data_IF_186607159120
#
_entry.id   IF_186607159120
#
_cell.length_a   1.000
_cell.length_b   1.000
_cell.length_c   1.000
_cell.angle_alpha   90.00
_cell.angle_beta   90.00
_cell.angle_gamma   90.00
#
_symmetry.space_group_name_H-M   'P 1'
#
loop_
_entity.id
_entity.type
_entity.pdbx_description
1 polymer ?
#
# COMPACT_ATOMS: atom_id res chain seq x y z
N UNK A 1 26.85 33.33 2.88
CA UNK A 1 27.78 32.17 2.67
C UNK A 1 26.90 31.32 1.75
N UNK A 2 27.55 30.39 0.60
CA UNK A 2 27.43 29.57 -0.55
C UNK A 2 26.24 28.67 -0.06
N UNK A 3 25.10 28.48 -0.23
CA UNK A 3 23.78 27.15 -0.29
C UNK A 3 25.03 26.00 -0.90
N UNK A 4 25.83 25.43 0.69
CA UNK A 4 26.52 24.10 0.34
C UNK A 4 25.29 23.36 -0.07
N UNK A 5 24.88 22.81 -1.29
CA UNK A 5 24.19 21.90 -1.95
C UNK A 5 24.01 20.72 -0.68
N UNK A 6 22.84 20.79 0.42
CA UNK A 6 21.99 20.04 0.82
C UNK A 6 21.17 19.63 0.48
N UNK A 7 22.00 17.84 0.00
CA UNK A 7 20.78 16.84 -1.29
C UNK A 7 20.42 16.58 0.21
N UNK A 8 19.14 16.19 -0.17
CA UNK A 8 18.02 15.62 0.78
C UNK A 8 18.76 13.97 -0.05
N UNK A 9 18.28 12.98 0.79
CA UNK A 9 18.34 11.55 0.30
C UNK A 9 17.12 10.88 -0.75
N UNK A 10 15.74 11.80 -0.04
CA UNK A 10 15.14 11.65 -1.33
C UNK A 10 15.58 12.16 -3.01
N UNK A 11 15.96 13.57 -2.94
CA UNK A 11 16.49 14.30 -4.03
C UNK A 11 17.74 13.11 -4.46
N UNK A 12 18.64 12.52 -4.12
CA UNK A 12 19.55 11.77 -4.33
C UNK A 12 18.67 10.27 -4.87
N UNK A 13 17.99 9.63 -4.39
CA UNK A 13 17.05 8.56 -4.92
C UNK A 13 16.30 9.52 -6.61
N UNK A 14 15.97 10.53 -6.29
CA UNK A 14 14.87 10.81 -7.93
C UNK A 14 16.43 11.47 -8.93
N UNK A 15 17.39 11.33 -8.56
CA UNK A 15 18.38 12.19 -9.28
C UNK A 15 18.98 10.61 -9.84
N UNK A 16 19.08 9.61 -9.26
CA UNK A 16 19.90 8.51 -9.32
C UNK A 16 18.72 7.82 -11.02
N UNK A 17 17.37 7.65 -10.31
CA UNK A 17 16.36 7.12 -11.64
C UNK A 17 15.64 8.35 -11.40
N UNK A 18 15.44 9.30 -12.55
CA UNK A 18 13.64 9.89 -12.72
C UNK A 18 12.82 9.22 -13.04
N UNK A 19 12.45 7.88 -13.25
CA UNK A 19 11.62 6.90 -13.50
C UNK A 19 11.40 6.33 -12.45
N UNK A 20 11.88 6.69 -11.36
CA UNK A 20 12.06 6.24 -10.42
C UNK A 20 10.57 6.77 -9.40
N UNK A 21 9.76 5.93 -9.05
CA UNK A 21 8.11 6.17 -8.16
C UNK A 21 9.45 6.47 -6.40
N UNK A 22 9.05 7.26 -5.81
CA UNK A 22 9.24 7.47 -4.62
C UNK A 22 7.99 6.58 -3.65
N UNK A 23 8.20 5.60 -3.03
CA UNK A 23 7.53 5.36 -2.05
C UNK A 23 7.20 5.99 -0.58
N UNK A 24 6.04 6.20 -0.32
CA UNK A 24 5.80 7.33 0.98
C UNK A 24 4.77 5.98 1.44
N UNK A 25 5.14 5.37 3.30
CA UNK A 25 4.25 5.27 3.62
C UNK A 25 3.90 5.99 4.64
N UNK A 26 2.08 6.30 5.36
CA UNK A 26 1.74 7.09 5.98
C UNK A 26 0.92 5.77 6.89
N UNK A 27 1.13 4.52 6.71
CA UNK A 27 0.27 3.75 7.93
C UNK A 27 0.71 3.94 9.20
N UNK A 28 2.02 4.52 9.76
CA UNK A 28 1.85 5.25 11.14
C UNK A 28 1.15 6.73 11.65
N UNK A 29 1.23 7.09 10.46
CA UNK A 29 0.27 8.98 10.72
C UNK A 29 -1.14 8.64 10.06
N UNK A 30 -1.57 9.08 8.68
CA UNK A 30 -3.08 8.87 8.31
C UNK A 30 -3.67 7.34 8.71
N UNK A 31 -3.05 6.37 8.50
CA UNK A 31 -3.37 5.05 8.86
C UNK A 31 -3.91 5.15 10.14
N UNK A 32 -3.00 5.18 11.27
CA UNK A 32 -3.12 5.19 12.54
C UNK A 32 -4.77 5.92 12.81
N UNK A 33 -4.78 7.21 12.19
CA UNK A 33 -6.15 7.72 12.76
C UNK A 33 -7.17 7.50 12.44
N UNK A 34 -6.84 6.81 11.95
CA UNK A 34 -8.62 5.64 11.33
C UNK A 34 -9.25 5.49 12.83
N UNK A 35 -10.60 5.51 13.00
CA UNK A 35 -11.33 4.88 14.30
C UNK A 35 -10.54 3.04 14.20
N UNK A 36 -10.24 2.70 15.00
CA UNK A 36 -9.92 1.38 15.27
C UNK A 36 -8.71 0.81 15.14
N UNK A 37 -7.99 2.12 14.02
CA UNK A 37 -6.34 1.60 13.85
C UNK A 37 -5.18 2.57 14.92
N UNK A 38 -5.78 2.51 16.13
CA UNK A 38 -4.56 3.24 16.96
C UNK A 38 -3.60 2.42 17.48
N UNK A 39 -2.22 2.67 17.29
CA UNK A 39 -1.34 1.60 17.50
C UNK A 39 -0.65 2.13 19.09
N UNK A 40 -0.23 1.24 19.79
CA UNK A 40 1.10 1.61 20.48
C UNK A 40 2.39 1.55 20.20
N UNK A 41 3.54 2.44 21.13
CA UNK A 41 4.48 2.92 20.30
C UNK A 41 5.46 1.62 20.15
N UNK A 42 5.18 0.15 20.76
CA UNK A 42 5.84 -1.01 20.04
C UNK A 42 4.93 -1.28 19.08
N UNK A 43 3.76 -1.56 18.97
CA UNK A 43 3.27 -1.20 17.49
C UNK A 43 3.96 -1.25 16.88
N UNK A 44 3.61 0.49 16.50
CA UNK A 44 4.59 1.24 15.59
C UNK A 44 5.94 1.02 15.29
N UNK A 45 6.39 0.77 16.28
CA UNK A 45 8.24 0.28 16.06
C UNK A 45 8.61 -1.36 15.38
N UNK A 46 7.42 -1.87 15.33
CA UNK A 46 6.90 -3.28 14.92
C UNK A 46 6.98 -2.76 13.66
N UNK A 47 5.88 -2.04 12.86
CA UNK A 47 5.71 -1.93 11.84
C UNK A 47 6.44 -1.09 10.93
N UNK A 48 7.30 -0.48 11.67
CA UNK A 48 8.60 0.24 10.93
C UNK A 48 9.63 -0.35 10.81
N UNK A 49 9.47 -1.37 11.31
CA UNK A 49 11.01 -2.56 10.91
C UNK A 49 10.24 -2.74 9.62
N UNK A 50 8.91 -3.82 9.81
CA UNK A 50 8.64 -4.26 8.31
C UNK A 50 8.02 -3.51 7.12
N UNK A 51 8.06 -2.38 7.52
CA UNK A 51 8.28 -1.13 6.43
C UNK A 51 9.34 -1.20 6.08
N UNK A 52 10.59 -1.05 7.06
CA UNK A 52 12.01 -0.96 6.12
C UNK A 52 12.07 -2.35 5.59
N UNK A 53 12.22 -3.36 5.91
CA UNK A 53 12.33 -4.82 4.91
C UNK A 53 11.28 -4.37 4.09
N UNK A 54 10.48 -3.95 3.55
CA UNK A 54 9.97 -3.91 2.71
C UNK A 54 10.25 -2.76 1.68
N UNK A 55 11.00 -1.77 2.14
CA UNK A 55 11.42 -1.08 1.43
C UNK A 55 11.34 0.48 0.65
N UNK A 56 10.16 0.35 1.64
CA UNK A 56 9.29 1.75 1.77
C UNK A 56 10.56 2.91 1.88
N UNK A 57 10.62 3.93 0.42
CA UNK A 57 11.13 5.08 0.58
C UNK A 57 11.72 6.01 1.81
N UNK A 58 10.24 6.19 1.84
CA UNK A 58 10.09 7.36 3.42
C UNK A 58 8.95 6.85 4.53
N UNK A 59 9.19 7.15 5.54
CA UNK A 59 8.00 6.16 6.60
C UNK A 59 7.68 7.67 7.33
N UNK A 60 6.44 7.93 6.92
CA UNK A 60 5.82 9.08 7.96
C UNK A 60 5.38 8.36 9.26
N UNK A 61 6.48 8.82 10.21
CA UNK A 61 6.26 8.34 12.09
C UNK A 61 5.23 8.80 12.67
N UNK A 62 4.62 9.98 12.08
CA UNK A 62 3.57 10.44 13.06
C UNK A 62 3.55 12.05 13.22
N UNK A 63 2.43 11.97 13.99
CA UNK A 63 2.54 13.84 13.94
C UNK A 63 3.15 14.47 15.76
N UNK A 64 4.19 14.71 15.38
CA UNK A 64 4.89 14.86 16.72
C UNK A 64 3.99 16.11 17.86
N UNK A 65 3.53 17.06 16.92
CA UNK A 65 2.62 18.04 17.77
C UNK A 65 1.20 17.83 17.79
N UNK A 66 0.88 16.01 18.23
CA UNK A 66 -0.20 16.27 18.48
C UNK A 66 -0.21 15.38 20.07
N UNK A 67 0.62 14.88 20.70
CA UNK A 67 1.34 14.57 21.79
C UNK A 67 2.78 15.00 22.31
N UNK A 68 3.28 14.68 23.65
CA UNK A 68 4.42 14.15 23.53
C UNK A 68 4.77 13.01 23.55
N UNK A 69 3.22 12.15 23.84
CA UNK A 69 3.56 10.65 23.72
C UNK A 69 4.13 10.32 21.75
N UNK A 70 3.40 11.03 21.37
CA UNK A 70 3.88 11.24 19.77
C UNK A 70 4.74 11.55 19.41
N UNK A 71 5.60 12.73 19.72
CA UNK A 71 6.61 13.14 19.70
C UNK A 71 7.95 12.07 20.17
N UNK A 72 7.43 11.45 21.44
CA UNK A 72 8.55 10.22 21.71
C UNK A 72 8.65 8.86 20.72
N UNK A 73 7.61 8.82 20.29
CA UNK A 73 7.27 7.34 19.84
C UNK A 73 8.50 7.57 18.10
N UNK A 74 8.07 8.76 17.80
CA UNK A 74 8.35 9.75 16.57
C UNK A 74 9.77 9.28 16.75
N UNK A 75 10.95 9.99 17.83
CA UNK A 75 11.84 10.16 18.40
C UNK A 75 12.99 8.35 18.21
N UNK A 76 12.16 7.67 19.10
CA UNK A 76 12.18 6.13 18.80
C UNK A 76 11.79 5.69 17.22
N UNK A 77 11.06 5.50 16.63
CA UNK A 77 11.12 5.37 15.18
C UNK A 77 12.51 5.68 14.24
N UNK A 78 13.05 6.80 14.47
CA UNK A 78 13.64 7.67 14.01
C UNK A 78 14.72 7.08 14.69
N UNK A 79 15.64 6.70 15.50
CA UNK A 79 16.39 6.42 16.43
C UNK A 79 17.10 4.83 16.18
N UNK A 80 16.14 4.34 16.48
CA UNK A 80 15.87 2.38 16.37
C UNK A 80 16.09 1.81 15.02
N UNK A 81 15.33 2.88 13.60
CA UNK A 81 15.58 2.36 12.42
C UNK A 81 16.36 3.28 11.39
N UNK A 82 17.57 2.10 10.19
CA UNK A 82 18.02 2.94 9.36
C UNK A 82 17.65 2.51 8.06
N UNK A 83 17.84 3.20 7.35
CA UNK A 83 17.74 3.37 6.01
C UNK A 83 16.58 4.18 4.96
N UNK A 84 15.12 4.35 5.76
CA UNK A 84 14.61 4.87 5.24
C UNK A 84 14.16 6.22 5.64
N UNK A 85 14.35 7.74 4.67
CA UNK A 85 13.64 8.78 4.86
C UNK A 85 12.38 8.56 6.12
N UNK A 86 12.65 9.40 7.44
CA UNK A 86 11.63 9.93 8.27
C UNK A 86 10.96 10.95 8.06
N UNK A 87 9.49 10.94 7.93
CA UNK A 87 8.57 12.06 7.71
C UNK A 87 7.74 12.37 9.21
N UNK A 88 7.87 13.73 9.75
CA UNK A 88 6.93 13.97 10.86
C UNK A 88 5.92 15.10 10.13
N UNK A 89 4.83 14.97 10.17
CA UNK A 89 3.38 15.55 9.37
C UNK A 89 3.81 17.13 10.66
N UNK A 90 3.27 18.52 10.20
CA UNK A 90 3.40 19.43 10.61
C UNK A 90 2.69 20.73 10.12
N UNK A 91 1.49 21.15 10.89
CA UNK A 91 0.61 22.00 10.27
C UNK A 91 1.62 23.53 10.32
N UNK A 92 1.24 24.46 9.06
CA UNK A 92 1.93 25.45 8.70
C UNK A 92 2.06 26.42 10.06
N UNK A 93 3.02 26.34 11.11
CA UNK A 93 3.26 26.76 12.07
C UNK A 93 4.68 26.23 12.52
N UNK A 94 5.30 27.30 13.44
CA UNK A 94 6.66 27.03 14.13
C UNK A 94 6.55 26.39 15.12
N UNK A 95 5.91 25.91 16.08
CA UNK A 95 5.81 25.71 17.08
C UNK A 95 5.56 23.86 16.56
N UNK A 96 5.14 23.77 15.87
CA UNK A 96 4.73 22.26 15.06
C UNK A 96 5.97 21.71 14.27
N UNK A 97 6.57 22.74 12.99
CA UNK A 97 8.07 22.33 12.60
C UNK A 97 9.36 21.81 13.78
N UNK A 98 9.21 23.32 15.16
CA UNK A 98 9.76 22.73 16.04
C UNK A 98 9.65 21.52 16.79
N UNK A 99 8.79 20.96 17.16
CA UNK A 99 8.24 19.36 17.39
C UNK A 99 8.80 18.29 16.63
N UNK A 100 8.70 18.63 15.47
CA UNK A 100 8.68 17.22 14.26
C UNK A 100 10.55 17.62 14.33
N UNK A 101 11.26 19.01 14.46
CA UNK A 101 12.61 19.18 14.24
C UNK A 101 13.08 18.29 15.33
N UNK A 102 12.88 17.82 16.56
CA UNK A 102 13.17 17.71 18.18
C UNK A 102 13.12 15.88 17.72
N UNK A 103 11.70 15.71 17.19
CA UNK A 103 11.24 14.44 17.14
C UNK A 103 12.22 13.23 16.39
N UNK A 104 12.48 13.88 14.96
CA UNK A 104 13.41 13.26 13.91
C UNK A 104 14.54 13.50 14.66
N UNK A 105 15.29 14.06 15.47
CA UNK A 105 16.38 14.89 15.79
C UNK A 105 17.77 13.71 15.70
N UNK A 106 17.39 12.22 16.24
CA UNK A 106 17.87 10.97 15.95
C UNK A 106 18.46 9.94 14.88
N UNK A 107 17.81 10.65 13.89
CA UNK A 107 17.75 9.85 12.32
C UNK A 107 19.08 10.96 11.88
N UNK A 108 19.88 10.50 11.24
CA UNK A 108 20.64 11.00 9.82
C UNK A 108 20.05 12.32 9.62
N UNK A 109 20.79 13.50 9.34
CA UNK A 109 20.07 14.59 8.89
C UNK A 109 19.69 14.77 6.92
N UNK A 110 20.01 14.00 6.55
CA UNK A 110 19.57 13.93 5.27
C UNK A 110 18.45 12.81 5.40
N UNK A 111 18.14 12.40 6.57
CA UNK A 111 16.82 10.91 6.31
C UNK A 111 16.26 11.83 7.39
N UNK A 112 15.93 13.06 7.33
CA UNK A 112 14.85 13.87 8.50
C UNK A 112 13.97 14.31 7.07
N UNK A 113 12.55 14.47 7.23
CA UNK A 113 11.58 15.54 6.24
C UNK A 113 10.75 16.13 7.04
N UNK A 114 10.37 16.95 6.77
CA UNK A 114 9.62 17.98 7.67
C UNK A 114 8.06 17.77 6.31
N UNK A 115 7.35 17.01 6.74
CA UNK A 115 6.34 17.33 6.14
C UNK A 115 5.19 18.60 6.15
N UNK A 116 4.94 19.92 6.00
CA UNK A 116 4.00 21.17 6.21
C UNK A 116 2.78 20.57 5.73
N UNK A 117 1.68 21.20 5.83
CA UNK A 117 0.74 20.95 5.08
C UNK A 117 -0.38 22.31 5.56
N UNK A 118 -1.09 22.91 5.05
CA UNK A 118 -2.09 24.02 4.71
C UNK A 118 -2.86 23.85 3.72
N UNK A 119 -4.40 23.92 3.99
CA UNK A 119 -5.69 23.49 3.30
C UNK A 119 -5.66 24.99 2.32
N UNK A 120 -6.05 24.48 0.73
CA UNK A 120 -5.59 25.22 -0.53
C UNK A 120 -7.22 25.53 -0.79
N UNK A 121 -8.31 24.98 -0.49
CA UNK A 121 -9.50 24.99 -1.18
C UNK A 121 -10.53 25.86 -0.63
N UNK A 122 -10.81 26.84 -0.97
CA UNK A 122 -11.92 27.94 -1.37
C UNK A 122 -12.88 27.52 -0.01
N UNK A 123 -12.83 26.25 0.14
CA UNK A 123 -14.62 25.41 1.54
C UNK A 123 -13.37 25.99 3.06
N UNK A 124 -11.67 25.23 2.91
CA UNK A 124 -11.40 25.36 3.69
C UNK A 124 -10.31 26.67 4.05
N UNK A 125 -10.27 27.28 2.95
CA UNK A 125 -9.63 28.61 3.68
C UNK A 125 -11.14 29.64 4.05
N UNK A 126 -12.21 29.42 3.95
CA UNK A 126 -13.44 30.37 4.10
C UNK A 126 -13.83 29.34 5.55
N UNK A 127 -14.17 28.49 5.54
CA UNK A 127 -14.86 27.66 6.52
C UNK A 127 -14.04 27.12 8.14
N UNK A 128 -12.78 27.02 8.16
CA UNK A 128 -11.65 26.18 8.56
C UNK A 128 -10.77 27.05 8.50
N UNK A 129 -9.87 27.66 7.94
CA UNK A 129 -8.83 28.64 7.75
C UNK A 129 -9.01 30.05 8.42
N UNK A 130 -10.10 30.43 7.91
CA UNK A 130 -10.73 32.05 7.66
C UNK A 130 -9.35 33.05 7.19
N UNK A 131 -9.05 32.22 6.47
CA UNK A 131 -7.61 32.92 5.85
C UNK A 131 -7.92 33.49 3.82
N UNK A 132 -7.44 34.82 3.41
CA UNK A 132 -7.52 34.83 1.93
C UNK A 132 -6.53 34.24 1.54
N UNK A 133 -6.57 34.04 0.06
CA UNK A 133 -5.44 34.10 -0.77
C UNK A 133 -4.32 34.36 -0.51
N UNK A 134 -4.18 35.89 -0.20
CA UNK A 134 -2.76 36.27 0.15
C UNK A 134 -2.77 35.68 1.35
N UNK A 135 -3.20 35.11 2.67
CA UNK A 135 -2.39 35.02 3.66
C UNK A 135 -2.30 33.64 4.14
N UNK A 136 -2.93 32.70 3.15
CA UNK A 136 -2.39 31.33 2.97
C UNK A 136 -1.13 31.26 1.96
N UNK A 137 -0.62 32.17 0.82
CA UNK A 137 0.49 32.46 0.52
C UNK A 137 1.42 32.87 1.22
N UNK A 138 1.31 33.68 2.01
CA UNK A 138 2.28 34.47 2.50
C UNK A 138 2.61 33.34 4.13
N UNK A 139 1.38 32.72 4.43
CA UNK A 139 1.47 31.48 5.65
C UNK A 139 2.70 30.34 4.95
N UNK A 140 2.16 30.39 3.66
CA UNK A 140 3.14 28.50 3.10
C UNK A 140 4.47 29.46 3.31
N UNK A 141 5.02 30.31 2.31
CA UNK A 141 6.17 30.84 2.55
C UNK A 141 6.89 31.13 3.35
N UNK A 142 6.45 31.54 4.69
CA UNK A 142 6.98 31.69 5.94
C UNK A 142 7.43 30.17 6.32
N UNK A 143 6.29 29.92 6.30
CA UNK A 143 6.45 28.67 7.06
C UNK A 143 7.41 27.17 6.27
N UNK A 144 6.97 27.00 5.22
CA UNK A 144 8.03 26.32 4.50
C UNK A 144 9.67 26.79 4.63
N UNK A 145 9.76 28.64 4.18
CA UNK A 145 11.26 29.08 4.45
C UNK A 145 11.94 28.57 5.79
N UNK A 146 10.78 28.37 6.88
CA UNK A 146 11.70 28.22 8.09
C UNK A 146 11.59 26.68 8.39
N UNK A 147 10.64 25.89 8.01
CA UNK A 147 11.19 24.32 7.34
C UNK A 147 12.54 24.27 7.24
N UNK A 148 12.95 24.98 5.49
CA UNK A 148 13.68 24.90 4.92
C UNK A 148 15.18 25.18 5.60
N UNK A 149 14.97 26.48 6.38
CA UNK A 149 15.86 26.54 7.73
C UNK A 149 16.53 25.18 8.35
N UNK A 150 15.78 24.68 8.63
CA UNK A 150 16.23 23.68 9.48
C UNK A 150 15.86 21.94 9.14
N UNK A 151 15.51 21.86 8.23
CA UNK A 151 15.47 20.67 7.31
C UNK A 151 16.01 20.77 6.14
N UNK A 152 17.00 19.34 5.67
CA UNK A 152 17.90 19.57 4.33
C UNK A 152 15.98 18.71 3.71
N UNK A 153 15.57 18.46 3.82
CA UNK A 153 14.11 17.93 2.97
C UNK A 153 12.87 18.45 3.70
N UNK A 154 12.32 18.87 3.04
CA UNK A 154 10.87 19.48 2.80
C UNK A 154 9.91 19.44 1.65
N UNK A 155 8.92 18.51 2.70
CA UNK A 155 7.26 18.50 1.52
C UNK A 155 6.51 19.41 2.16
N UNK A 156 5.60 19.84 1.00
CA UNK A 156 4.66 20.67 1.22
C UNK A 156 3.10 20.38 0.71
N UNK A 157 2.40 20.02 1.59
CA UNK A 157 0.93 19.19 1.12
C UNK A 157 -0.23 20.42 0.62
N UNK A 158 -0.36 20.98 0.01
CA UNK A 158 -1.44 21.16 -0.41
C UNK A 158 -2.99 20.78 -0.20
N UNK A 159 -3.30 20.68 1.45
CA UNK A 159 -4.94 20.22 1.94
C UNK A 159 -5.94 20.51 0.56
N UNK A 160 -6.77 19.38 0.19
CA UNK A 160 -7.46 19.73 -0.32
C UNK A 160 -7.60 20.47 -2.01
N UNK A 161 -6.45 19.78 -2.50
CA UNK A 161 -5.86 19.99 -3.76
C UNK A 161 -6.43 19.66 -4.97
N UNK A 162 -7.53 18.55 -5.26
CA UNK A 162 -8.34 18.54 -5.94
C UNK A 162 -9.67 19.81 -6.27
N UNK A 163 -10.07 20.12 -4.56
CA UNK A 163 -10.96 21.04 -5.01
C UNK A 163 -11.09 22.56 -4.80
N UNK A 164 -9.18 23.04 -5.31
CA UNK A 164 -8.52 24.07 -4.85
C UNK A 164 -8.64 24.34 -6.34
N UNK A 165 -8.66 25.71 -6.52
CA UNK A 165 -8.89 26.99 -8.03
C UNK A 165 -7.54 26.27 -8.98
N UNK A 166 -7.38 26.01 -9.97
CA UNK A 166 -6.51 25.24 -10.73
C UNK A 166 -5.41 26.36 -10.43
N UNK A 167 -5.40 27.86 -10.92
CA UNK A 167 -4.53 28.76 -10.71
C UNK A 167 -3.78 28.68 -9.26
N UNK A 168 -4.34 28.71 -8.37
CA UNK A 168 -4.25 29.27 -7.03
C UNK A 168 -3.81 28.19 -6.22
N UNK A 169 -4.22 26.75 -7.22
CA UNK A 169 -3.25 25.87 -6.78
C UNK A 169 -1.66 25.87 -7.19
N UNK A 170 -1.40 26.19 -8.20
CA UNK A 170 0.07 26.70 -8.96
C UNK A 170 0.82 27.83 -7.97
N UNK A 171 -0.01 29.08 -7.85
CA UNK A 171 0.72 29.70 -6.52
C UNK A 171 0.67 29.29 -5.51
N UNK A 172 -0.15 28.76 -5.03
CA UNK A 172 0.05 27.77 -3.89
C UNK A 172 1.51 27.06 -3.73
N UNK A 173 1.40 25.92 -4.78
CA UNK A 173 2.82 25.29 -4.91
C UNK A 173 3.87 25.59 -5.24
N UNK A 174 3.33 26.93 -6.17
CA UNK A 174 5.18 27.68 -6.45
C UNK A 174 5.52 28.32 -5.45
N UNK A 175 4.69 28.92 -4.49
CA UNK A 175 5.20 30.09 -3.23
C UNK A 175 5.82 28.89 -2.27
N UNK A 176 5.31 27.69 -2.20
CA UNK A 176 6.19 26.32 -1.18
C UNK A 176 7.27 25.96 -1.95
N UNK A 177 7.16 25.74 -3.26
CA UNK A 177 8.96 26.03 -4.25
C UNK A 177 9.88 26.58 -3.90
N UNK A 178 9.32 28.01 -4.13
CA UNK A 178 10.00 28.97 -4.18
C UNK A 178 10.68 29.33 -2.42
N UNK A 179 9.62 28.51 -1.31
CA UNK A 179 10.48 28.81 -0.10
C UNK A 179 11.76 27.66 0.45
N UNK A 180 11.70 26.53 -0.43
CA UNK A 180 12.48 25.60 -0.12
C UNK A 180 11.59 24.31 -0.43
N UNK A 181 10.93 23.99 -0.75
CA UNK A 181 9.83 22.74 -0.56
C UNK A 181 10.39 22.01 -1.84
N UNK A 182 11.31 20.53 -1.27
CA UNK A 182 11.09 19.98 -2.96
C UNK A 182 10.37 18.87 -3.25
N UNK A 183 9.62 18.52 -2.33
CA UNK A 183 8.74 17.75 -2.59
C UNK A 183 7.19 18.52 -2.65
N UNK A 184 5.83 18.75 -3.62
CA UNK A 184 5.00 19.23 -3.78
C UNK A 184 3.61 18.48 -3.79
N UNK A 185 3.14 18.17 -2.65
CA UNK A 185 2.14 16.75 -2.48
C UNK A 185 0.80 17.45 -2.92
N UNK A 186 -0.05 16.86 -3.87
CA UNK A 186 -1.23 16.68 -4.49
C UNK A 186 -2.63 15.98 -4.09
N UNK A 187 -3.06 16.46 -3.08
CA UNK A 187 -3.99 15.34 -1.96
C UNK A 187 -5.44 15.68 -2.51
N UNK A 188 -6.16 14.22 -2.73
CA UNK A 188 -7.27 14.00 -3.05
C UNK A 188 -7.86 13.61 -1.64
N UNK A 189 -8.12 14.60 -0.91
CA UNK A 189 -8.55 15.19 0.65
C UNK A 189 -9.69 14.02 0.78
N UNK A 190 -10.44 14.29 -0.09
CA UNK A 190 -11.81 14.04 0.18
C UNK A 190 -12.43 12.42 -0.74
N UNK A 191 -11.52 12.10 -1.66
CA UNK A 191 -11.26 10.81 -2.37
C UNK A 191 -12.26 10.95 -3.48
N UNK A 192 -12.66 11.92 -4.09
CA UNK A 192 -13.26 12.34 -4.87
C UNK A 192 -13.20 12.65 -6.76
N UNK A 193 -11.87 12.83 -6.49
CA UNK A 193 -11.29 12.78 -8.23
C UNK A 193 -11.34 11.32 -8.97
N UNK A 194 -11.49 11.49 -10.20
CA UNK A 194 -11.40 10.62 -11.03
C UNK A 194 -9.66 10.57 -11.97
N UNK A 195 -9.74 8.99 -12.30
CA UNK A 195 -8.03 8.77 -12.67
C UNK A 195 -7.44 10.18 -13.76
N UNK A 196 -8.97 10.15 -14.63
CA UNK A 196 -8.56 10.82 -15.31
C UNK A 196 -8.28 12.64 -15.35
N UNK A 197 -9.06 12.86 -13.93
CA UNK A 197 -8.69 14.43 -13.44
C UNK A 197 -7.40 14.10 -12.84
N UNK A 198 -6.70 13.06 -11.96
CA UNK A 198 -5.69 13.09 -10.99
C UNK A 198 -4.59 13.64 -12.31
N UNK A 199 -4.30 12.43 -13.33
CA UNK A 199 -4.06 12.95 -14.27
C UNK A 199 -3.73 13.93 -15.36
N UNK A 200 -4.60 14.64 -15.75
CA UNK A 200 -4.63 16.07 -15.89
C UNK A 200 -4.25 17.10 -15.09
N UNK A 201 -4.53 16.78 -14.01
CA UNK A 201 -4.00 18.05 -12.57
C UNK A 201 -1.98 17.78 -12.58
N UNK A 202 -2.13 16.45 -12.66
CA UNK A 202 -0.43 16.24 -12.55
C UNK A 202 0.41 16.95 -13.85
N UNK A 203 -0.30 17.27 -14.72
CA UNK A 203 0.48 17.00 -16.39
C UNK A 203 0.47 18.46 -16.50
N UNK A 204 -0.77 19.48 -15.43
CA UNK A 204 -0.79 20.59 -15.93
C UNK A 204 0.03 20.88 -14.93
N UNK A 205 0.52 21.02 -13.72
CA UNK A 205 0.84 20.99 -12.38
C UNK A 205 2.91 21.05 -13.10
N UNK A 206 2.83 19.63 -13.66
CA UNK A 206 3.92 19.65 -14.58
C UNK A 206 4.78 20.54 -15.51
N UNK A 207 3.88 20.84 -16.21
CA UNK A 207 3.92 21.74 -16.79
C UNK A 207 4.44 23.65 -16.95
N UNK A 208 3.87 23.53 -15.45
CA UNK A 208 3.75 25.07 -15.20
C UNK A 208 4.53 25.06 -14.20
N UNK A 209 4.90 24.45 -13.39
CA UNK A 209 6.27 24.47 -12.32
C UNK A 209 7.78 24.31 -12.13
N UNK A 210 7.39 22.85 -13.18
CA UNK A 210 9.26 22.28 -13.63
C UNK A 210 9.92 22.95 -14.71
N UNK A 211 9.45 23.77 -15.47
CA UNK A 211 10.27 25.45 -15.93
C UNK A 211 11.13 25.49 -14.96
N UNK A 212 10.75 26.15 -14.21
CA UNK A 212 11.17 27.23 -12.96
C UNK A 212 11.99 26.19 -11.83
N UNK A 213 11.21 24.75 -11.36
CA UNK A 213 11.73 24.07 -10.87
C UNK A 213 12.01 22.78 -10.46
N UNK A 214 13.40 22.36 -11.55
CA UNK A 214 13.16 21.18 -12.50
C UNK A 214 13.35 20.08 -11.41
N UNK A 215 14.05 20.30 -10.37
CA UNK A 215 14.35 18.98 -9.07
C UNK A 215 13.14 18.78 -8.63
N UNK A 216 12.22 19.32 -8.36
CA UNK A 216 10.42 19.61 -7.56
C UNK A 216 10.04 17.87 -8.05
N UNK A 217 9.78 17.25 -6.98
CA UNK A 217 9.18 15.77 -6.61
C UNK A 217 7.44 16.17 -6.35
N UNK A 218 6.56 16.33 -7.48
CA UNK A 218 5.24 15.74 -7.46
C UNK A 218 5.01 14.72 -6.85
N UNK A 219 4.18 14.71 -5.59
CA UNK A 219 3.94 13.57 -4.73
C UNK A 219 1.93 13.60 -4.86
N UNK A 220 1.64 12.16 -4.89
CA UNK A 220 0.10 12.30 -5.04
C UNK A 220 -0.59 11.21 -3.51
N UNK A 221 -1.18 12.34 -2.95
CA UNK A 221 -1.85 11.15 -1.59
C UNK A 221 -3.60 10.98 -2.09
N UNK A 222 -3.76 9.89 -2.23
CA UNK A 222 -5.45 10.16 -1.96
C UNK A 222 -5.68 9.03 -1.30
N UNK A 223 -7.49 9.71 -0.76
CA UNK A 223 -7.98 8.61 -0.19
C UNK A 223 -9.34 8.25 -0.91
N UNK A 224 -9.98 6.96 -0.34
CA UNK A 224 -10.10 5.79 -1.26
C UNK A 224 -12.01 5.48 -1.05
N UNK A 225 -12.63 7.11 -0.55
CA UNK A 225 -13.86 7.40 -0.77
C UNK A 225 -14.86 7.10 -2.00
N UNK A 226 -14.25 6.86 -3.29
CA UNK A 226 -15.55 5.93 -4.43
C UNK A 226 -14.85 5.31 -4.52
N UNK A 227 -13.55 4.32 -4.02
CA UNK A 227 -13.15 3.05 -4.49
C UNK A 227 -11.91 3.45 -5.76
N UNK A 228 -11.24 4.69 -5.76
CA UNK A 228 -10.45 5.03 -6.44
C UNK A 228 -9.20 5.60 -6.25
N UNK A 229 -8.47 5.09 -5.01
CA UNK A 229 -7.39 5.98 -4.73
C UNK A 229 -6.03 5.33 -5.26
N UNK A 230 -6.28 4.01 -5.68
CA UNK A 230 -4.62 3.40 -6.04
C UNK A 230 -4.85 3.86 -7.89
N UNK A 231 -6.02 3.68 -8.38
CA UNK A 231 -6.21 4.27 -9.79
C UNK A 231 -5.82 5.97 -10.10
N UNK A 232 -6.44 6.90 -9.24
CA UNK A 232 -5.77 7.99 -8.88
C UNK A 232 -4.17 8.35 -8.79
N UNK A 233 -3.75 7.31 -8.24
CA UNK A 233 -2.41 7.66 -7.61
C UNK A 233 -1.61 7.14 -8.90
N UNK A 234 -1.60 5.60 -9.66
CA UNK A 234 -1.17 5.56 -11.03
C UNK A 234 -1.36 6.38 -12.09
N UNK A 235 -2.47 6.86 -12.14
CA UNK A 235 -2.67 8.37 -13.05
C UNK A 235 -1.71 9.48 -12.78
N UNK A 236 -1.62 9.89 -11.63
CA UNK A 236 -0.93 10.70 -11.43
C UNK A 236 -0.02 10.76 -11.64
N UNK A 237 0.86 9.09 -11.74
CA UNK A 237 2.20 9.17 -12.30
C UNK A 237 2.30 9.05 -13.94
N UNK A 238 1.58 8.60 -14.38
CA UNK A 238 1.28 8.88 -15.38
C UNK A 238 1.13 10.10 -15.84
N UNK A 239 0.78 11.53 -15.32
CA UNK A 239 0.51 13.13 -14.81
C UNK A 239 1.97 13.90 -14.72
N UNK A 240 2.99 12.87 -14.41
CA UNK A 240 4.57 13.47 -13.68
C UNK A 240 4.45 12.85 -12.61
N UNK A 241 3.74 12.33 -11.63
CA UNK A 241 4.22 12.63 -10.19
C UNK A 241 5.16 11.18 -9.85
N UNK A 242 6.42 11.61 -9.15
CA UNK A 242 7.84 10.80 -8.71
C UNK A 242 7.08 10.26 -7.14
N UNK A 243 6.23 10.73 -6.44
CA UNK A 243 5.68 10.11 -4.99
C UNK A 243 4.55 9.75 -4.89
N UNK A 244 4.65 8.60 -4.04
CA UNK A 244 3.33 8.08 -4.00
C UNK A 244 3.15 8.05 -2.45
N UNK A 245 1.65 8.44 -2.05
CA UNK A 245 1.50 8.71 -0.42
C UNK A 245 0.54 7.37 -0.17
N UNK A 246 0.58 6.60 1.09
CA UNK A 246 -0.44 5.61 1.07
C UNK A 246 -0.42 4.63 2.41
N UNK A 247 -0.93 3.82 2.48
CA UNK A 247 -0.95 3.14 3.35
C UNK A 247 -1.25 1.59 3.07
N UNK A 248 -0.46 0.99 4.25
CA UNK A 248 -0.60 -0.77 4.06
C UNK A 248 -1.94 -1.23 3.95
N UNK A 249 -2.59 -2.09 3.03
CA UNK A 249 -3.88 -2.49 3.41
C UNK A 249 -4.87 -1.54 2.97
N UNK A 250 -4.14 -0.16 2.47
CA UNK A 250 -4.96 1.03 2.56
C UNK A 250 -5.86 1.69 3.61
N UNK A 251 -5.39 1.56 5.36
CA UNK A 251 -6.04 2.30 6.26
C UNK A 251 -5.71 3.57 6.23
N UNK A 252 -6.95 4.47 6.62
CA UNK A 252 -6.81 5.62 6.67
C UNK A 252 -7.72 6.36 6.79
N UNK A 253 -8.24 7.50 7.37
CA UNK A 253 -9.30 8.25 7.28
C UNK A 253 -10.50 7.82 6.27
N UNK A 254 -11.98 7.51 6.92
CA UNK A 254 -12.91 7.41 6.38
C UNK A 254 -13.05 5.78 5.55
N UNK A 255 -13.00 6.12 4.14
CA UNK A 255 -12.58 4.70 3.41
C UNK A 255 -11.60 4.56 3.43
N UNK A 256 -10.15 5.05 3.74
CA UNK A 256 -8.81 4.89 3.72
C UNK A 256 -7.88 5.99 2.61
N UNK A 257 -6.83 5.20 2.61
CA UNK A 257 -5.60 5.51 1.78
C UNK A 257 -5.54 5.08 0.34
N UNK A 258 -5.04 5.23 -0.69
CA UNK A 258 -4.32 4.67 -1.50
C UNK A 258 -3.73 2.68 -1.34
N UNK A 259 -3.56 1.68 -1.10
CA UNK A 259 -3.36 0.80 -0.65
C UNK A 259 -1.61 0.67 -1.33
N UNK A 260 -0.69 0.77 -0.29
CA UNK A 260 0.45 0.69 -1.16
C UNK A 260 1.17 -0.60 -2.01
N UNK A 261 0.53 -1.72 -1.65
CA UNK A 261 0.98 -3.24 -1.60
C UNK A 261 0.52 -3.29 -3.48
N UNK A 262 -1.13 -2.95 -3.65
CA UNK A 262 -1.36 -2.65 -4.97
C UNK A 262 -1.14 -1.65 -5.90
N UNK A 263 -0.62 -0.34 -5.32
CA UNK A 263 0.50 0.48 -6.33
C UNK A 263 1.82 0.06 -6.53
N UNK A 264 2.17 -0.59 -5.63
CA UNK A 264 4.16 -1.42 -5.87
C UNK A 264 3.78 -2.52 -6.93
N UNK A 265 2.58 -3.12 -7.02
CA UNK A 265 2.69 -4.74 -8.11
C UNK A 265 1.65 -4.38 -8.94
N UNK A 266 1.20 -2.89 -9.08
CA UNK A 266 0.82 -2.65 -10.06
C UNK A 266 2.01 -1.86 -11.73
N UNK A 267 2.56 -1.03 -10.48
CA UNK A 267 3.93 -0.30 -11.19
C UNK A 267 5.01 -1.52 -11.81
N UNK A 268 4.95 -2.30 -11.10
CA UNK A 268 5.71 -4.18 -11.31
C UNK A 268 5.49 -4.61 -12.73
N UNK A 269 4.22 -5.04 -12.22
CA UNK A 269 3.58 -5.93 -12.88
C UNK A 269 3.18 -5.45 -14.48
N UNK A 270 2.84 -3.89 -14.61
CA UNK A 270 2.59 -3.09 -15.63
C UNK A 270 3.36 -2.07 -16.08
N UNK A 271 5.07 -2.70 -15.92
CA UNK A 271 5.73 -1.90 -16.17
C UNK A 271 5.75 -1.40 -17.59
N UNK A 272 5.38 -1.77 -18.17
CA UNK A 272 4.81 -2.15 -20.16
C UNK A 272 4.29 -0.27 -19.79
N UNK A 273 3.53 -0.31 -19.30
CA UNK A 273 2.27 1.04 -19.41
C UNK A 273 2.79 1.98 -18.23
N UNK A 274 3.36 1.72 -17.47
CA UNK A 274 4.00 3.15 -16.28
C UNK A 274 5.06 3.37 -17.05
N UNK A 275 5.84 3.20 -17.43
CA UNK A 275 7.48 3.05 -17.53
C UNK A 275 8.05 3.62 -16.07
N UNK A 276 7.65 2.91 -14.73
CA UNK A 276 8.10 3.43 -13.67
C UNK A 276 9.11 2.16 -13.31
N UNK A 277 9.63 2.69 -12.10
CA UNK A 277 10.28 1.48 -11.76
C UNK A 277 10.09 2.01 -9.96
N UNK A 278 10.39 0.74 -9.12
CA UNK A 278 10.33 1.12 -7.70
C UNK A 278 11.15 0.16 -6.85
N UNK A 279 11.63 0.79 -5.73
CA UNK A 279 12.42 -0.60 -5.11
C UNK A 279 12.11 -1.33 -3.96
N UNK A 280 10.76 -1.07 -3.82
CA UNK A 280 10.15 -1.74 -2.25
C UNK A 280 10.32 -3.36 -2.63
N UNK A 281 10.96 -4.36 -1.88
CA UNK A 281 10.88 -5.37 -1.78
C UNK A 281 9.91 -6.63 -2.05
N UNK A 282 9.10 -6.67 -2.88
CA UNK A 282 7.34 -6.96 -3.01
C UNK A 282 7.28 -8.34 -2.15
N UNK A 283 8.18 -9.10 -2.24
CA UNK A 283 8.27 -10.70 -1.69
C UNK A 283 7.77 -10.40 0.25
N UNK A 284 7.89 -9.06 0.64
CA UNK A 284 7.66 -8.74 1.90
C UNK A 284 6.15 -8.27 2.00
N UNK A 285 5.51 -7.94 1.32
CA UNK A 285 4.04 -7.59 1.00
C UNK A 285 3.20 -8.16 2.03
N UNK A 286 2.95 -9.21 1.82
CA UNK A 286 1.74 -10.28 2.73
C UNK A 286 2.31 -10.10 4.09
N UNK A 287 3.75 -10.39 4.40
CA UNK A 287 4.54 -10.28 5.93
C UNK A 287 3.86 -9.25 6.53
N UNK A 288 4.03 -8.20 5.80
CA UNK A 288 3.60 -6.14 6.10
C UNK A 288 2.37 -6.24 6.62
N UNK A 289 1.25 -6.54 5.90
CA UNK A 289 0.42 -6.82 5.62
C UNK A 289 -0.20 -7.57 6.83
N UNK A 290 0.20 -8.38 7.21
CA UNK A 290 -0.33 -9.55 8.09
C UNK A 290 0.03 -9.01 9.47
N UNK A 291 1.15 -8.13 9.82
CA UNK A 291 1.86 -7.48 10.60
C UNK A 291 0.52 -5.92 11.23
N UNK A 292 0.47 -5.42 10.07
CA UNK A 292 -0.32 -4.65 10.58
C UNK A 292 -1.84 -5.22 11.35
N UNK A 293 -1.84 -6.44 10.24
CA UNK A 293 -3.22 -6.68 11.39
C UNK A 293 -3.36 -7.55 12.40
N UNK A 294 -1.79 -8.34 12.81
CA UNK A 294 -1.67 -8.51 14.22
C UNK A 294 -1.69 -7.40 15.49
N UNK A 295 -0.55 -6.37 14.53
CA UNK A 295 -1.06 -5.23 15.73
C UNK A 295 -2.25 -4.06 16.02
N UNK A 296 -2.72 -4.25 14.83
CA UNK A 296 -4.41 -3.32 15.08
C UNK A 296 -5.63 -4.20 15.31
N UNK A 297 -5.31 -5.78 15.48
CA UNK A 297 -6.21 -6.90 15.88
C UNK A 297 -7.26 -6.40 14.54
N UNK A 298 -7.12 -6.38 13.32
CA UNK A 298 -8.40 -6.18 12.20
C UNK A 298 -8.43 -7.20 11.33
N UNK A 299 -9.35 -7.51 10.85
CA UNK A 299 -9.51 -8.37 9.42
C UNK A 299 -8.92 -7.89 8.23
N UNK A 300 -8.76 -8.58 7.53
CA UNK A 300 -7.92 -8.63 6.28
C UNK A 300 -9.07 -9.11 5.06
N UNK A 301 -9.58 -8.32 4.32
CA UNK A 301 -10.89 -8.73 3.83
C UNK A 301 -10.18 -10.21 3.08
N UNK A 302 -10.69 -11.58 2.42
CA UNK A 302 -9.95 -12.44 1.98
C UNK A 302 -9.87 -12.24 0.75
N UNK A 303 -10.52 -11.83 -0.32
CA UNK A 303 -10.70 -10.90 -1.27
C UNK A 303 -9.67 -9.50 -2.07
N UNK A 304 -9.08 -9.31 -0.64
CA UNK A 304 -8.25 -8.22 -0.79
C UNK A 304 -6.94 -8.17 -2.06
N UNK A 305 -6.77 -7.17 -2.78
CA UNK A 305 -5.76 -7.87 -4.02
C UNK A 305 -4.55 -7.70 -3.42
N UNK A 306 -3.33 -8.43 -4.25
CA UNK A 306 -2.08 -9.03 -3.85
C UNK A 306 -1.94 -9.76 -2.65
N UNK A 307 -2.75 -9.35 -1.42
CA UNK A 307 -1.94 -10.07 0.06
C UNK A 307 -3.35 -10.44 0.75
N UNK A 308 -4.56 -10.44 0.13
CA UNK A 308 -5.67 -11.58 0.51
C UNK A 308 -5.31 -12.94 0.79
N UNK A 309 -6.22 -13.70 1.25
CA UNK A 309 -5.99 -15.03 1.40
C UNK A 309 -6.19 -15.53 0.10
N UNK A 310 -7.61 -14.95 -0.67
CA UNK A 310 -7.69 -15.89 -1.79
C UNK A 310 -7.07 -14.63 -3.40
N UNK A 311 -6.21 -14.15 -3.14
CA UNK A 311 -5.14 -13.59 -4.32
C UNK A 311 -4.75 -14.64 -5.25
N UNK A 312 -4.65 -16.33 -4.78
CA UNK A 312 -4.12 -16.89 -4.99
C UNK A 312 -4.26 -18.39 -4.74
N UNK A 313 -5.79 -18.09 -4.62
CA UNK A 313 -6.54 -19.79 -3.80
C UNK A 313 -7.81 -19.77 -5.44
N UNK A 314 -7.28 -20.99 -6.09
CA UNK A 314 -8.84 -21.23 -6.96
C UNK A 314 -9.17 -22.61 -6.37
N UNK A 315 -10.94 -22.17 -6.53
CA UNK A 315 -11.83 -23.46 -6.54
C UNK A 315 -12.56 -24.12 -7.28
N UNK A 316 -12.74 -23.22 -8.15
CA UNK A 316 -13.55 -23.91 -9.94
C UNK A 316 -12.73 -24.25 -10.63
N UNK A 317 -13.45 -25.50 -11.07
CA UNK A 317 -12.67 -26.38 -11.48
C UNK A 317 -12.03 -26.17 -12.93
N UNK A 318 -12.91 -25.26 -13.95
CA UNK A 318 -12.14 -24.53 -14.68
C UNK A 318 -10.99 -23.59 -15.05
N UNK A 319 -11.13 -22.77 -13.67
CA UNK A 319 -9.63 -22.32 -13.36
C UNK A 319 -8.34 -23.29 -12.34
N UNK A 320 -8.83 -24.26 -12.16
CA UNK A 320 -7.59 -25.35 -11.57
C UNK A 320 -7.19 -26.05 -12.77
N UNK A 321 -7.73 -26.21 -13.91
CA UNK A 321 -7.48 -27.12 -14.88
C UNK A 321 -6.59 -26.09 -15.62
N UNK A 322 -6.96 -25.20 -15.78
CA UNK A 322 -5.91 -24.01 -16.33
C UNK A 322 -4.79 -23.54 -15.77
N UNK A 323 -4.81 -23.50 -14.70
CA UNK A 323 -3.34 -23.03 -13.42
C UNK A 323 -2.64 -24.30 -13.70
N UNK A 324 -2.96 -25.88 -13.97
CA UNK A 324 -2.58 -26.96 -13.52
C UNK A 324 -1.77 -26.89 -15.31
N UNK A 325 -2.33 -26.60 -16.29
CA UNK A 325 -1.75 -26.91 -17.67
C UNK A 325 -0.52 -25.41 -17.66
N UNK A 326 -0.97 -24.24 -16.98
CA UNK A 326 -0.27 -23.09 -17.09
C UNK A 326 -0.88 -22.34 -16.46
N UNK A 327 0.31 -21.79 -14.96
CA UNK A 327 -0.48 -20.89 -14.23
C UNK A 327 -0.78 -19.32 -14.88
N UNK A 328 -0.10 -19.41 -16.10
CA UNK A 328 -0.28 -17.60 -16.79
C UNK A 328 -2.00 -17.25 -17.10
N UNK A 329 -2.76 -18.77 -17.08
CA UNK A 329 -3.68 -18.51 -17.44
C UNK A 329 -4.66 -17.89 -16.56
N UNK A 330 -4.36 -17.96 -15.24
CA UNK A 330 -5.26 -16.62 -14.32
C UNK A 330 -4.48 -16.42 -13.56
N UNK A 331 -2.86 -16.34 -13.46
CA UNK A 331 -2.56 -15.27 -12.51
C UNK A 331 -1.25 -14.04 -13.49
N UNK A 332 -1.05 -13.40 -12.62
CA UNK A 332 -0.07 -12.01 -13.64
C UNK A 332 0.86 -12.02 -13.10
N UNK A 333 1.31 -12.33 -11.69
CA UNK A 333 2.42 -12.52 -10.95
C UNK A 333 2.55 -13.57 -10.17
N UNK A 334 3.74 -13.70 -9.48
CA UNK A 334 3.65 -15.44 -9.04
C UNK A 334 3.81 -15.18 -7.12
N UNK A 335 2.92 -16.17 -6.71
CA UNK A 335 2.75 -15.98 -5.37
C UNK A 335 3.94 -15.68 -4.55
N UNK A 336 4.76 -15.49 -5.22
CA UNK A 336 6.24 -16.21 -4.59
C UNK A 336 6.88 -14.17 -4.28
N UNK A 337 6.36 -14.12 -5.88
CA UNK A 337 6.76 -12.96 -5.72
C UNK A 337 6.25 -11.54 -4.87
N UNK A 338 5.43 -11.94 -4.12
CA UNK A 338 4.43 -11.07 -3.01
C UNK A 338 4.85 -11.71 -1.45
N UNK A 339 5.16 -12.84 -1.30
CA UNK A 339 5.36 -13.23 -0.11
C UNK A 339 4.19 -14.50 0.38
N UNK A 340 3.80 -15.01 -1.13
CA UNK A 340 3.30 -16.26 -0.89
C UNK A 340 3.86 -17.76 -0.73
N UNK A 341 3.87 -18.63 -0.74
CA UNK A 341 4.51 -19.95 -0.70
C UNK A 341 4.10 -20.53 -2.16
N UNK A 342 3.13 -20.29 -2.10
CA UNK A 342 2.56 -20.59 -3.88
C UNK A 342 1.43 -20.49 -3.90
N UNK A 343 0.50 -20.86 -5.04
CA UNK A 343 -0.69 -21.21 -5.49
C UNK A 343 -1.56 -22.33 -4.63
N UNK A 344 -2.69 -22.03 -4.21
CA UNK A 344 -3.07 -23.14 -3.55
C UNK A 344 -4.78 -23.89 -3.85
N UNK A 345 -5.32 -24.77 -4.14
CA UNK A 345 -6.52 -25.52 -4.78
C UNK A 345 -7.90 -25.16 -3.21
N UNK A 346 -8.50 -24.95 -3.13
CA UNK A 346 -9.21 -25.22 -2.50
C UNK A 346 -10.50 -26.02 -2.68
N UNK A 347 -10.45 -27.06 -2.10
CA UNK A 347 -11.79 -28.01 -2.33
C UNK A 347 -13.09 -26.89 -2.32
N UNK A 348 -13.72 -27.40 -2.26
CA UNK A 348 -15.08 -26.70 -2.55
C UNK A 348 -16.18 -27.45 -3.67
N UNK A 349 -17.68 -26.91 -3.24
CA UNK A 349 -18.73 -27.83 -3.57
C UNK A 349 -18.51 -27.20 -5.35
N UNK A 350 -17.64 -26.00 -5.85
CA UNK A 350 -16.97 -26.13 -7.41
C UNK A 350 -16.31 -26.52 -7.66
N UNK A 351 -15.25 -27.63 -6.87
CA UNK A 351 -14.18 -28.12 -7.71
C UNK A 351 -14.57 -29.30 -8.63
N UNK A 352 -13.48 -29.80 -9.75
CA UNK A 352 -13.79 -30.67 -10.40
C UNK A 352 -13.32 -31.89 -9.94
N UNK A 353 -13.75 -33.27 -10.40
CA UNK A 353 -13.38 -34.23 -10.24
C UNK A 353 -11.75 -34.47 -10.09
N UNK A 354 -11.30 -33.61 -11.22
CA UNK A 354 -9.32 -33.75 -11.37
C UNK A 354 -9.08 -33.47 -10.23
N UNK A 355 -9.10 -32.35 -9.67
CA UNK A 355 -8.73 -31.67 -8.30
C UNK A 355 -9.21 -32.29 -7.68
N UNK A 356 -10.17 -33.31 -7.32
CA UNK A 356 -10.12 -34.11 -5.95
C UNK A 356 -9.07 -34.87 -6.16
N UNK A 357 -9.03 -35.78 -7.48
CA UNK A 357 -8.22 -37.04 -7.77
C UNK A 357 -6.79 -36.22 -7.41
N UNK A 358 -6.19 -35.37 -8.10
CA UNK A 358 -4.71 -34.71 -7.67
C UNK A 358 -4.55 -34.29 -5.95
N UNK A 359 -5.64 -34.30 -5.44
CA UNK A 359 -5.36 -33.66 -4.03
C UNK A 359 -5.60 -35.05 -3.31
N UNK A 360 -6.49 -36.26 -3.21
CA UNK A 360 -6.02 -37.50 -2.98
C UNK A 360 -4.73 -38.35 -3.11
N UNK A 361 -4.15 -37.97 -4.60
CA UNK A 361 -2.85 -38.55 -4.61
C UNK A 361 -1.59 -37.97 -3.63
N UNK A 362 -1.98 -36.76 -3.70
CA UNK A 362 -0.81 -35.73 -3.22
C UNK A 362 -1.08 -36.10 -1.60
N UNK A 363 -2.08 -37.04 -1.12
CA UNK A 363 -2.54 -37.05 0.35
C UNK A 363 -2.15 -38.56 0.20
N UNK A 364 -1.25 -39.37 -0.55
CA UNK A 364 -1.51 -40.95 -1.27
C UNK A 364 -2.03 -42.01 -1.23
N UNK A 365 -3.19 -41.02 -1.69
CA UNK A 365 -4.73 -42.23 -2.25
C UNK A 365 -4.62 -42.25 -3.97
N UNK A 366 -4.34 -43.06 -4.37
CA UNK A 366 -4.60 -43.06 -5.88
C UNK A 366 -6.38 -44.27 -5.85
N UNK A 367 -6.89 -42.97 -6.70
CA UNK A 367 -8.06 -43.07 -7.01
C UNK A 367 -8.68 -43.24 -8.44
N UNK A 368 -8.77 -44.07 -9.24
CA UNK A 368 -9.29 -44.34 -10.55
C UNK A 368 -10.24 -45.03 -10.84
N UNK A 369 -11.28 -44.66 -11.83
CA UNK A 369 -12.57 -45.10 -12.74
C UNK A 369 -13.16 -44.70 -11.47
N UNK A 370 -14.13 -46.20 -11.28
CA UNK A 370 -15.07 -46.23 -10.33
C UNK A 370 -14.97 -45.34 -9.15
N UNK A 371 -13.81 -45.85 -8.73
CA UNK A 371 -13.25 -45.47 -7.14
C UNK A 371 -13.36 -43.68 -7.11
N UNK A 372 -12.95 -43.53 -8.22
CA UNK A 372 -12.90 -41.64 -8.16
C UNK A 372 -14.01 -40.73 -8.12
N UNK A 373 -14.92 -41.84 -9.07
CA UNK A 373 -16.45 -41.01 -8.77
C UNK A 373 -17.06 -41.44 -7.82
N UNK A 374 -17.20 -42.49 -7.08
CA UNK A 374 -17.57 -42.51 -5.76
C UNK A 374 -17.00 -41.59 -4.56
N UNK A 375 -16.02 -41.25 -4.35
CA UNK A 375 -15.26 -40.55 -3.56
C UNK A 375 -15.51 -39.07 -4.48
N UNK A 376 -16.09 -38.78 -5.54
CA UNK A 376 -15.91 -37.47 -6.12
C UNK A 376 -17.74 -37.43 -5.31
N UNK A 377 -18.85 -38.15 -5.43
CA UNK A 377 -19.96 -38.13 -5.24
C UNK A 377 -20.16 -37.88 -3.80
N UNK A 378 -19.29 -38.13 -2.91
CA UNK A 378 -19.42 -38.23 -1.52
C UNK A 378 -18.58 -36.65 -1.12
N UNK A 379 -18.05 -36.26 -1.82
CA UNK A 379 -17.33 -35.44 -1.53
C UNK A 379 -17.85 -34.33 -1.69
N UNK A 380 -18.87 -33.95 -3.09
CA UNK A 380 -19.91 -32.92 -3.47
C UNK A 380 -20.93 -32.93 -2.32
N UNK A 381 -21.33 -34.28 -2.37
CA UNK A 381 -22.54 -34.11 -0.83
C UNK A 381 -22.05 -33.68 0.32
N UNK A 382 -20.69 -33.75 0.76
CA UNK A 382 -20.04 -33.25 1.90
C UNK A 382 -20.08 -31.52 2.02
N UNK A 383 -19.63 -30.85 0.63
CA UNK A 383 -19.02 -29.89 0.30
C UNK A 383 -20.51 -29.24 0.11
N UNK A 384 -21.38 -29.55 -0.42
CA UNK A 384 -22.60 -29.13 -0.42
C UNK A 384 -23.41 -28.18 1.26
N UNK A 385 -22.75 -29.65 2.11
CA UNK A 385 -23.46 -28.80 3.56
C UNK A 385 -22.53 -27.84 4.35
N UNK A 386 -20.97 -28.16 4.16
CA UNK A 386 -20.28 -27.42 4.89
C UNK A 386 -19.09 -26.26 3.94
N UNK A 387 -19.01 -26.33 2.81
CA UNK A 387 -18.79 -25.31 2.06
C UNK A 387 -17.30 -25.78 1.37
N UNK A 388 -16.14 -25.63 2.03
CA UNK A 388 -15.08 -25.71 1.85
C UNK A 388 -14.52 -27.52 2.47
N UNK A 389 -13.84 -28.30 1.74
CA UNK A 389 -13.40 -29.43 2.43
C UNK A 389 -12.08 -29.63 2.43
N UNK A 390 -11.55 -29.60 3.89
CA UNK A 390 -10.09 -29.52 4.13
C UNK A 390 -9.28 -31.25 4.04
N UNK A 391 -8.03 -31.53 4.44
CA UNK A 391 -7.23 -32.87 3.81
C UNK A 391 -7.71 -33.70 5.09
N UNK A 392 -8.19 -33.52 6.13
CA UNK A 392 -8.87 -34.28 6.82
C UNK A 392 -10.58 -35.06 6.84
N UNK A 393 -11.21 -33.67 6.52
CA UNK A 393 -12.54 -34.18 5.87
C UNK A 393 -11.92 -35.01 4.28
N UNK A 394 -11.55 -35.15 3.24
CA UNK A 394 -10.98 -35.49 2.43
C UNK A 394 -10.97 -37.19 2.50
N UNK A 395 -9.81 -37.15 3.47
CA UNK A 395 -9.22 -38.41 3.99
C UNK A 395 -10.45 -39.19 4.22
N UNK A 396 -11.54 -38.62 5.49
CA UNK A 396 -12.45 -39.37 5.75
C UNK A 396 -13.14 -39.90 4.85
N UNK A 397 -13.66 -39.14 4.20
CA UNK A 397 -14.26 -39.15 2.63
C UNK A 397 -14.11 -40.69 1.60
N UNK A 398 -12.65 -40.55 1.62
CA UNK A 398 -11.97 -41.97 1.56
C UNK A 398 -11.95 -42.87 1.77
N UNK A 399 -12.15 -43.28 3.26
CA UNK A 399 -11.96 -43.95 3.89
C UNK A 399 -13.16 -44.76 4.17
N UNK A 400 -14.58 -43.52 4.24
CA UNK A 400 -15.51 -44.34 4.04
C UNK A 400 -16.40 -44.74 2.92
N UNK A 401 -15.94 -44.74 1.52
CA UNK A 401 -15.77 -45.08 0.48
C UNK A 401 -14.91 -46.63 0.45
N UNK A 402 -13.99 -46.72 0.87
CA UNK A 402 -13.41 -47.55 0.85
C UNK A 402 -13.78 -48.97 1.52
N UNK A 403 -14.57 -48.12 2.79
CA UNK A 403 -14.99 -49.60 3.87
C UNK A 403 -16.68 -49.96 3.22
N UNK A 404 -16.98 -49.33 2.42
CA UNK A 404 -17.99 -49.59 1.85
C UNK A 404 -18.09 -50.25 0.67
N UNK A 405 -16.83 -50.49 -0.26
CA UNK A 405 -16.50 -51.51 -1.46
C UNK A 405 -16.74 -52.49 -1.24
N UNK A 406 -17.39 -53.50 -2.28
CA UNK A 406 -17.51 -54.85 -1.94
C UNK A 406 -16.23 -55.80 -1.62
N UNK A 407 -15.96 -56.34 -0.75
CA UNK A 407 -14.54 -57.32 -0.62
C UNK A 407 -14.65 -57.89 -2.16
N UNK A 408 -14.27 -58.13 -2.89
CA UNK A 408 -13.51 -59.21 -3.75
C UNK A 408 -13.58 -60.32 -3.27
N UNK A 409 -14.53 -61.12 -3.14
CA UNK A 409 -14.45 -62.73 -2.54
C UNK A 409 -13.94 -63.49 -3.99
N UNK A 410 -12.64 -63.44 -4.22
CA UNK A 410 -12.32 -64.20 -5.28
C UNK A 410 -12.53 -65.39 -4.80
N UNK A 411 -13.26 -66.53 -5.26
CA UNK A 411 -13.70 -67.82 -5.38
C UNK A 411 -12.08 -68.33 -5.98
N UNK A 412 -11.38 -68.95 -4.85
CA UNK A 412 -10.53 -69.96 -5.61
C UNK A 412 -11.53 -71.54 -5.54
N UNK A 413 -11.22 -71.68 -7.19
CA UNK A 413 -12.19 -72.37 -7.12
C UNK A 413 -10.99 -74.00 -7.06
N UNK A 414 -10.85 -74.69 -6.39
CA UNK A 414 -10.19 -75.61 -6.27
C UNK A 414 -10.44 -76.83 -7.34
N UNK A 415 -10.21 -77.74 -8.13
CA UNK A 415 -10.29 -78.62 -8.98
C UNK A 415 -9.03 -79.04 -9.41
#
# INVERSE_FOLDING_TARGET
MSRVERVSRTAQIAASDPNRVIIFDTTLRDGEQAPGFSMSAEAKLKMAHVLRDLGVDVIEAGFAAASPGDEECIRRVAGEIEGPVFASLSRANEKDIDASFRALAPAPKSHRRCHVFLATSPIHRSAKLRMSTNEVLATISRTVEYAASMFDDVEFSAEDAFRTEPEFLVEALTAAADAGAQTLNVPDTVGYATPEEARQRFAYLDGIIRPRHADVIFSSHCHNDLGLAVANSLAAVEGGARQIEGAINGIGERAGNASIEEVIMALRTRADRYGATVAAESRHLVRTSQTLRDVTETVIARNKAIVGLNAFAHEAGIHQHGMMADARTYEIMRPEDVGFEGSYFVLGKHSGRHAVGKRAEALGHVLEGQRLADVFAGFKQRADQIGEINDAELTAIIAAVTASAPQDTTYATAG
#
